data_IF_503973753302
#
_entry.id   IF_503973753302
#
_cell.length_a   1.000
_cell.length_b   1.000
_cell.length_c   1.000
_cell.angle_alpha   90.00
_cell.angle_beta   90.00
_cell.angle_gamma   90.00
#
_symmetry.space_group_name_H-M   'P 1'
#
loop_
_entity.id
_entity.type
_entity.pdbx_description
1 polymer ?
#
# COMPACT_ATOMS: atom_id res chain seq x y z
N UNK A 1 -19.42 4.32 32.83
CA UNK A 1 -17.88 4.54 32.22
C UNK A 1 -16.71 4.15 32.97
N UNK A 2 -16.55 3.73 34.62
CA UNK A 2 -15.54 3.39 34.95
C UNK A 2 -15.39 2.05 34.76
N UNK A 3 -16.00 1.27 34.49
CA UNK A 3 -16.19 -0.62 33.97
C UNK A 3 -15.42 -0.87 32.25
N UNK A 4 -15.94 0.33 31.30
CA UNK A 4 -15.79 0.57 30.28
C UNK A 4 -14.41 0.66 29.97
N UNK A 5 -13.50 1.92 31.15
CA UNK A 5 -12.44 2.33 30.75
C UNK A 5 -11.18 1.09 31.48
N UNK A 6 -12.10 0.47 32.32
CA UNK A 6 -10.90 -0.36 32.88
C UNK A 6 -10.54 -1.90 32.20
N UNK A 7 -11.99 -2.22 31.08
CA UNK A 7 -11.54 -3.22 30.33
C UNK A 7 -10.41 -2.61 29.42
N UNK A 8 -10.75 -1.50 28.89
CA UNK A 8 -9.90 -0.98 27.78
C UNK A 8 -8.48 -0.93 28.44
N UNK A 9 -8.17 -0.36 29.30
CA UNK A 9 -7.10 -0.66 29.95
C UNK A 9 -6.10 -1.95 30.41
N UNK A 10 -6.92 -2.87 30.49
CA UNK A 10 -6.74 -4.26 30.13
C UNK A 10 -6.72 -4.99 29.19
N UNK A 11 -6.75 -4.38 28.01
CA UNK A 11 -6.97 -5.13 27.04
C UNK A 11 -5.42 -4.09 26.21
N UNK A 12 -4.81 -3.27 26.81
CA UNK A 12 -3.93 -2.52 26.52
C UNK A 12 -2.70 -2.68 26.96
N UNK A 13 -2.91 -3.91 28.53
CA UNK A 13 -1.58 -4.41 29.03
C UNK A 13 -1.22 -5.99 28.67
N UNK A 14 -2.40 -6.26 27.82
CA UNK A 14 -1.75 -7.88 27.36
C UNK A 14 -0.76 -7.26 26.29
N UNK A 15 -0.98 -6.37 25.17
CA UNK A 15 0.17 -6.29 24.08
C UNK A 15 1.93 -5.76 24.48
N UNK A 16 2.09 -5.54 25.92
CA UNK A 16 3.47 -5.13 26.32
C UNK A 16 4.03 -6.36 26.77
N UNK A 17 3.89 -7.41 26.44
CA UNK A 17 5.36 -8.45 26.94
C UNK A 17 5.67 -9.36 25.63
N UNK A 18 5.20 -8.50 24.48
CA UNK A 18 5.74 -9.68 23.29
C UNK A 18 7.28 -9.10 23.01
N UNK A 19 7.61 -8.12 23.57
CA UNK A 19 9.28 -7.56 23.04
C UNK A 19 10.21 -8.19 24.42
N UNK A 20 10.78 -8.96 23.63
CA UNK A 20 12.34 -9.49 23.60
C UNK A 20 12.13 -10.90 24.37
N UNK A 21 12.55 -12.33 23.13
CA UNK A 21 14.02 -13.05 23.08
C UNK A 21 14.70 -12.63 21.79
N UNK A 22 15.08 -11.71 21.40
CA UNK A 22 15.72 -11.89 20.15
C UNK A 22 17.10 -12.77 20.33
N UNK A 23 17.10 -13.67 20.01
CA UNK A 23 18.11 -14.97 20.04
C UNK A 23 19.29 -14.26 18.73
N UNK A 24 20.39 -14.29 19.44
CA UNK A 24 21.56 -13.53 18.46
C UNK A 24 21.80 -15.00 17.79
N UNK A 25 21.46 -16.22 17.91
CA UNK A 25 21.67 -16.97 17.09
C UNK A 25 20.40 -16.72 15.60
N UNK A 26 19.31 -16.78 16.01
CA UNK A 26 18.25 -16.50 15.15
C UNK A 26 18.76 -15.69 14.33
N UNK A 27 19.20 -14.55 14.66
CA UNK A 27 19.63 -13.88 13.71
C UNK A 27 20.45 -13.78 12.92
N UNK A 28 21.68 -14.65 13.11
CA UNK A 28 23.00 -14.94 12.71
C UNK A 28 22.34 -15.86 11.68
N UNK A 29 21.40 -16.75 11.78
CA UNK A 29 20.86 -17.92 10.71
C UNK A 29 20.28 -17.65 10.14
N UNK A 30 19.20 -16.05 10.22
CA UNK A 30 18.66 -15.52 9.22
C UNK A 30 19.26 -14.70 8.39
N UNK A 31 20.17 -14.48 8.81
CA UNK A 31 20.99 -13.57 8.19
C UNK A 31 22.22 -14.23 6.81
N UNK A 32 21.98 -15.70 7.50
CA UNK A 32 22.52 -16.43 6.50
C UNK A 32 22.07 -17.65 5.71
N UNK A 33 20.77 -17.56 5.70
CA UNK A 33 19.36 -17.50 4.61
C UNK A 33 18.77 -16.86 3.73
N UNK A 34 19.43 -14.92 4.55
CA UNK A 34 19.08 -13.91 3.27
C UNK A 34 20.21 -14.01 2.45
N UNK A 35 21.30 -14.97 2.01
CA UNK A 35 22.42 -14.50 1.33
C UNK A 35 22.32 -15.16 0.19
N UNK A 36 20.90 -16.24 -0.31
CA UNK A 36 20.52 -16.82 -1.52
C UNK A 36 19.23 -15.97 -2.29
N UNK A 37 19.05 -14.65 -1.65
CA UNK A 37 17.88 -14.17 -1.80
C UNK A 37 18.50 -12.98 -2.67
N UNK A 38 18.24 -12.44 -3.79
CA UNK A 38 18.40 -10.99 -4.06
C UNK A 38 17.75 -10.17 -3.41
N UNK A 39 18.36 -9.18 -2.46
CA UNK A 39 17.95 -7.97 -1.40
C UNK A 39 17.79 -6.91 -2.35
N UNK A 40 16.79 -6.46 -1.90
CA UNK A 40 16.04 -4.70 -2.34
C UNK A 40 16.05 -4.28 -4.23
N UNK A 41 15.51 -5.58 -4.75
CA UNK A 41 14.78 -5.17 -6.06
C UNK A 41 14.50 -3.85 -6.16
N UNK A 42 13.71 -3.17 -5.34
CA UNK A 42 13.64 -2.08 -5.40
C UNK A 42 13.66 -1.30 -4.06
N UNK A 43 14.09 0.21 -3.84
CA UNK A 43 14.21 0.65 -2.83
C UNK A 43 13.23 0.52 -1.28
N UNK A 44 12.01 0.81 -2.09
CA UNK A 44 10.85 0.94 -1.27
C UNK A 44 9.67 0.26 -1.83
N UNK A 45 8.81 0.21 -0.74
CA UNK A 45 7.53 -0.77 -1.65
C UNK A 45 6.50 -0.13 -2.73
N UNK A 46 7.12 1.06 -2.85
CA UNK A 46 6.34 2.04 -4.04
C UNK A 46 7.37 2.83 -5.13
N UNK A 47 6.48 3.09 -6.20
CA UNK A 47 7.79 3.65 -7.09
C UNK A 47 6.27 4.50 -8.05
N UNK A 48 6.71 6.17 -7.24
CA UNK A 48 5.08 6.90 -6.93
C UNK A 48 4.53 6.78 -7.15
N UNK A 49 3.28 6.17 -8.10
CA UNK A 49 1.85 6.17 -7.80
C UNK A 49 1.77 4.85 -7.85
N UNK A 50 3.10 3.45 -8.48
CA UNK A 50 2.83 2.21 -8.59
C UNK A 50 3.50 1.43 -7.18
N UNK A 51 2.85 0.09 -6.68
CA UNK A 51 3.63 -0.55 -5.84
C UNK A 51 4.38 -1.69 -6.77
N UNK A 52 5.50 -2.13 -5.61
CA UNK A 52 6.84 -2.61 -6.07
C UNK A 52 6.92 -4.13 -5.73
N UNK A 53 7.65 -4.99 -5.73
CA UNK A 53 7.78 -6.15 -5.68
C UNK A 53 8.01 -6.32 -3.84
N UNK A 54 8.07 -5.16 -3.38
CA UNK A 54 9.02 -5.43 -1.95
C UNK A 54 7.64 -5.10 -1.13
N UNK A 55 7.92 -5.91 0.03
CA UNK A 55 6.59 -5.74 1.11
C UNK A 55 7.34 -5.42 2.45
N UNK A 56 6.52 -4.54 3.58
CA UNK A 56 6.78 -3.89 4.70
C UNK A 56 7.32 -5.39 5.43
N UNK A 57 8.97 -5.02 6.29
CA UNK A 57 9.97 -6.22 7.13
C UNK A 57 8.41 -6.64 8.24
N UNK A 58 8.22 -8.12 8.55
CA UNK A 58 8.18 -8.34 9.48
C UNK A 58 7.87 -7.38 10.80
N UNK A 59 6.96 -7.66 11.27
CA UNK A 59 6.64 -6.16 12.37
C UNK A 59 6.80 -4.80 12.25
N UNK A 60 7.61 -4.29 11.35
CA UNK A 60 7.49 -3.18 11.30
C UNK A 60 6.05 -2.65 10.35
N UNK A 61 6.27 -1.64 10.92
CA UNK A 61 4.69 -0.18 10.56
C UNK A 61 5.59 0.67 9.38
N UNK A 62 4.46 0.91 8.47
CA UNK A 62 4.69 2.31 7.58
C UNK A 62 3.83 2.73 7.42
N UNK A 63 4.35 4.12 7.69
CA UNK A 63 3.22 4.78 7.53
C UNK A 63 3.96 5.77 6.58
N UNK A 64 2.65 6.36 5.77
CA UNK A 64 3.02 7.20 4.27
C UNK A 64 1.96 8.05 4.55
N UNK A 65 2.12 9.53 4.09
CA UNK A 65 1.63 10.66 3.37
C UNK A 65 1.95 10.35 2.13
N UNK A 66 0.64 10.65 1.21
CA UNK A 66 0.85 10.54 -0.33
C UNK A 66 0.47 11.98 -0.65
N UNK A 67 0.95 13.12 -1.41
CA UNK A 67 0.31 13.92 -1.94
C UNK A 67 0.46 13.93 -3.45
N UNK A 68 -0.97 14.10 -4.06
CA UNK A 68 -0.79 14.80 -5.97
C UNK A 68 -0.85 16.28 -5.72
N UNK A 69 -0.43 16.78 -6.69
CA UNK A 69 -0.47 18.32 -7.19
C UNK A 69 -1.12 18.07 -8.23
N UNK A 70 -1.38 19.42 -8.66
CA UNK A 70 -2.58 19.47 -9.51
C UNK A 70 -1.41 19.02 -10.98
N UNK A 71 -2.84 19.55 -12.28
CA UNK A 71 -1.62 19.44 -13.55
C UNK A 71 -0.79 20.31 -13.83
N UNK A 72 0.23 20.26 -13.93
CA UNK A 72 1.28 21.53 -14.62
C UNK A 72 0.90 21.89 -16.24
N UNK A 73 0.20 21.17 -16.76
CA UNK A 73 -0.42 21.62 -18.03
C UNK A 73 -1.57 22.66 -18.73
N UNK A 74 -2.20 22.71 -17.73
CA UNK A 74 -3.70 23.37 -17.71
C UNK A 74 -3.29 24.66 -18.06
N UNK A 75 -3.71 25.86 -18.90
CA UNK A 75 -4.13 26.74 -18.79
C UNK A 75 -4.45 27.57 -17.57
N UNK A 76 -3.37 28.57 -17.56
CA UNK A 76 -3.63 28.82 -16.21
C UNK A 76 -2.20 28.86 -15.16
N UNK A 77 -2.01 27.79 -15.36
CA UNK A 77 -0.77 27.34 -14.08
C UNK A 77 0.47 27.94 -14.55
N UNK A 78 1.18 28.69 -14.01
CA UNK A 78 2.49 29.81 -14.13
C UNK A 78 3.50 29.60 -12.81
N UNK A 79 4.51 30.32 -12.91
CA UNK A 79 5.17 30.38 -11.77
C UNK A 79 4.47 30.61 -10.62
N UNK A 80 3.35 31.56 -10.89
CA UNK A 80 2.49 32.62 -9.38
C UNK A 80 1.81 30.96 -8.81
N UNK A 81 1.63 29.61 -9.38
CA UNK A 81 0.88 28.62 -9.06
C UNK A 81 2.42 27.51 -8.72
N UNK A 82 3.34 27.47 -8.72
CA UNK A 82 4.47 27.09 -8.69
C UNK A 82 4.36 26.01 -9.66
N UNK A 83 4.22 26.25 -10.78
CA UNK A 83 3.58 24.81 -11.72
C UNK A 83 2.64 23.90 -11.44
N UNK A 84 1.34 24.47 -10.42
CA UNK A 84 0.56 23.32 -10.39
C UNK A 84 0.93 22.97 -8.84
N UNK A 85 2.33 22.93 -7.87
CA UNK A 85 2.70 22.52 -6.80
C UNK A 85 2.19 22.86 -5.75
N UNK A 86 1.34 24.17 -5.70
CA UNK A 86 0.44 24.95 -4.85
C UNK A 86 -0.87 24.46 -4.68
N UNK A 87 -1.29 23.49 -5.86
CA UNK A 87 -2.65 22.73 -5.99
C UNK A 87 -2.63 21.53 -5.62
N UNK A 88 -2.11 20.94 -4.12
CA UNK A 88 -2.80 19.72 -3.53
C UNK A 88 -4.36 19.52 -3.74
N UNK A 89 -4.17 18.20 -4.54
CA UNK A 89 -5.65 17.45 -5.46
C UNK A 89 -6.17 16.19 -4.35
N UNK A 90 -4.97 15.23 -4.45
CA UNK A 90 -4.95 14.31 -3.71
C UNK A 90 -4.57 13.93 -2.28
N UNK A 91 -4.99 14.24 -1.38
CA UNK A 91 -3.67 13.30 -0.34
C UNK A 91 -4.67 11.66 0.33
N UNK A 92 -3.66 11.06 0.64
CA UNK A 92 -3.43 9.65 1.47
C UNK A 92 -2.60 9.39 2.26
N UNK A 93 -3.55 9.18 3.57
CA UNK A 93 -3.11 8.44 4.63
C UNK A 93 -3.08 7.19 4.69
N UNK A 94 -1.27 5.89 4.57
CA UNK A 94 -1.66 5.15 4.31
C UNK A 94 -0.87 4.26 5.72
N UNK A 95 -1.10 3.30 6.43
CA UNK A 95 -0.84 2.53 7.02
C UNK A 95 -0.36 0.87 6.85
N UNK A 96 0.97 0.47 6.54
CA UNK A 96 1.37 -0.75 5.83
C UNK A 96 1.74 -1.40 7.34
N UNK A 97 1.52 -2.65 7.42
CA UNK A 97 2.03 -3.51 8.55
C UNK A 97 2.67 -4.87 7.79
N UNK A 98 4.00 -5.70 8.10
CA UNK A 98 4.87 -6.44 7.77
C UNK A 98 4.05 -7.78 9.15
N UNK A 99 3.10 -8.49 8.37
CA UNK A 99 2.75 -9.75 9.34
C UNK A 99 4.38 -10.86 9.42
N UNK A 100 4.70 -10.86 8.30
CA UNK A 100 5.73 -11.50 7.79
C UNK A 100 6.52 -10.97 6.65
N UNK A 101 7.65 -11.27 6.54
CA UNK A 101 8.88 -10.94 5.35
C UNK A 101 8.08 -10.56 4.37
N UNK A 102 7.14 -11.61 3.93
CA UNK A 102 6.47 -11.50 2.60
C UNK A 102 4.69 -11.24 2.75
N UNK A 103 4.39 -11.05 3.77
CA UNK A 103 2.76 -10.82 3.77
C UNK A 103 2.72 -9.17 4.71
N UNK A 104 2.02 -8.43 3.76
CA UNK A 104 2.07 -7.12 4.41
C UNK A 104 0.35 -7.01 4.16
N UNK A 105 -0.04 -6.26 5.26
CA UNK A 105 -1.10 -5.93 5.30
C UNK A 105 -1.65 -4.18 5.35
N UNK A 106 -2.87 -3.71 4.68
CA UNK A 106 -2.46 -2.17 4.73
C UNK A 106 -3.79 -1.82 4.98
N UNK A 107 -4.13 -0.52 5.08
CA UNK A 107 -5.42 0.53 5.43
C UNK A 107 -4.60 1.65 4.88
N UNK A 108 -5.94 2.35 4.10
CA UNK A 108 -5.07 3.74 3.41
C UNK A 108 -6.83 4.74 3.46
N UNK A 109 -6.69 6.13 4.05
CA UNK A 109 -7.67 6.82 3.40
C UNK A 109 -7.20 7.82 2.99
N UNK A 110 -8.03 7.88 1.78
CA UNK A 110 -7.55 8.94 0.52
C UNK A 110 -8.51 9.98 0.43
N UNK A 111 -8.85 11.18 0.38
CA UNK A 111 -9.47 12.39 0.34
C UNK A 111 -9.15 12.99 -1.63
N UNK A 112 -10.13 12.78 -2.44
CA UNK A 112 -9.26 12.96 -3.95
C UNK A 112 -10.38 13.90 -4.20
N UNK A 113 -9.58 15.00 -5.46
CA UNK A 113 -10.38 15.69 -6.01
C UNK A 113 -11.34 15.09 -7.33
N UNK A 114 -11.82 14.12 -7.31
CA UNK A 114 -12.17 13.31 -8.55
C UNK A 114 -13.78 13.37 -7.86
N UNK A 115 -14.73 12.91 -8.86
CA UNK A 115 -16.10 12.33 -8.85
C UNK A 115 -16.49 11.74 -7.93
N UNK A 116 -15.66 10.76 -7.79
CA UNK A 116 -15.47 9.96 -6.21
C UNK A 116 -14.83 10.03 -5.18
N UNK A 117 -14.48 10.64 -4.33
CA UNK A 117 -13.68 10.67 -3.15
C UNK A 117 -14.07 10.69 -2.23
N UNK A 118 -13.49 11.05 -0.74
CA UNK A 118 -13.28 10.11 0.19
C UNK A 118 -13.35 8.63 0.60
N UNK A 119 -12.01 7.78 0.06
CA UNK A 119 -12.14 6.99 -0.07
C UNK A 119 -11.49 6.32 1.42
N UNK A 120 -11.77 4.39 1.82
CA UNK A 120 -11.36 4.08 2.75
C UNK A 120 -11.10 2.51 1.72
N UNK A 121 -9.52 2.30 1.74
CA UNK A 121 -8.93 0.90 1.40
C UNK A 121 -8.33 0.03 2.20
N UNK A 122 -8.50 -0.89 2.05
CA UNK A 122 -8.10 -2.24 2.48
C UNK A 122 -7.20 -2.98 1.75
N UNK A 123 -6.05 -3.17 2.23
CA UNK A 123 -4.58 -3.84 1.11
C UNK A 123 -4.16 -5.24 1.81
N UNK A 124 -3.84 -6.03 0.99
CA UNK A 124 -3.55 -7.20 1.09
C UNK A 124 -2.03 -7.30 0.33
N UNK A 125 -1.40 -7.61 0.70
CA UNK A 125 0.15 -8.23 -0.39
C UNK A 125 0.48 -8.88 0.25
N UNK A 126 1.27 -9.95 -1.06
CA UNK A 126 2.07 -11.22 -0.84
C UNK A 126 3.26 -11.77 -1.73
N UNK A 127 3.96 -11.49 -1.21
CA UNK A 127 5.56 -11.86 -2.28
C UNK A 127 5.55 -13.61 -2.69
N UNK A 128 4.78 -14.15 -3.30
CA UNK A 128 5.27 -15.69 -3.76
C UNK A 128 5.93 -16.57 -3.62
N UNK A 129 7.09 -15.67 -4.44
CA UNK A 129 8.24 -15.81 -5.56
C UNK A 129 9.57 -14.74 -5.14
N UNK A 130 10.69 -14.98 -4.36
CA UNK A 130 11.82 -14.30 -4.23
C UNK A 130 13.01 -14.75 -5.70
N UNK A 131 13.42 -13.70 -6.36
CA UNK A 131 15.05 -14.09 -7.00
C UNK A 131 15.68 -14.38 -6.04
N UNK A 132 16.80 -15.35 -6.52
CA UNK A 132 18.09 -15.83 -5.93
C UNK A 132 18.72 -15.22 -6.98
N UNK A 133 20.39 -15.02 -6.14
CA UNK A 133 21.51 -14.52 -6.33
C UNK A 133 21.93 -15.56 -6.86
N UNK A 134 21.82 -16.65 -7.39
CA UNK A 134 22.25 -18.06 -8.08
C UNK A 134 21.60 -18.25 -9.60
N UNK A 135 20.35 -17.17 -9.83
CA UNK A 135 19.77 -17.35 -10.88
C UNK A 135 18.76 -18.79 -11.25
N UNK A 136 18.45 -19.32 -9.77
CA UNK A 136 18.74 -20.51 -10.23
C UNK A 136 16.34 -20.17 -10.25
N UNK A 137 16.58 -19.07 -9.26
CA UNK A 137 15.15 -18.15 -9.36
C UNK A 137 14.74 -16.71 -9.54
N UNK A 138 14.64 -16.45 -10.84
CA UNK A 138 15.17 -15.31 -12.28
C UNK A 138 14.21 -14.01 -11.79
N UNK A 139 13.18 -14.59 -11.27
CA UNK A 139 12.10 -13.41 -11.08
C UNK A 139 11.55 -13.44 -9.21
N UNK A 140 11.27 -12.26 -8.90
CA UNK A 140 10.59 -11.57 -7.71
C UNK A 140 8.85 -11.96 -8.42
N UNK A 141 8.08 -12.43 -7.40
CA UNK A 141 6.57 -12.54 -8.16
C UNK A 141 5.83 -11.97 -6.49
N UNK A 142 4.91 -10.57 -6.60
CA UNK A 142 4.22 -10.25 -5.79
C UNK A 142 2.54 -10.27 -6.09
N UNK A 143 1.79 -10.74 -5.28
CA UNK A 143 0.53 -10.81 -5.61
C UNK A 143 -0.28 -9.33 -4.81
N UNK A 144 -0.49 -8.57 -5.41
CA UNK A 144 -1.74 -7.32 -4.62
C UNK A 144 -2.97 -7.41 -4.47
N UNK A 145 -3.66 -6.90 -3.95
CA UNK A 145 -5.20 -6.30 -3.89
C UNK A 145 -5.54 -5.79 -2.82
N UNK A 146 -6.56 -4.79 -3.28
CA UNK A 146 -7.40 -4.04 -2.97
C UNK A 146 -8.65 -3.72 -3.01
N UNK A 147 -9.61 -3.59 -1.87
CA UNK A 147 -10.63 -3.38 -1.82
C UNK A 147 -10.96 -2.06 -1.45
N UNK A 148 -11.78 -1.31 -2.00
CA UNK A 148 -12.18 -0.03 -1.86
C UNK A 148 -13.21 0.44 -1.95
N UNK A 149 -14.03 1.20 -0.58
CA UNK A 149 -14.94 2.08 -0.41
C UNK A 149 -15.13 3.44 -0.35
N UNK A 150 -16.16 4.02 -0.72
CA UNK A 150 -16.59 5.54 -0.90
C UNK A 150 -17.60 5.46 0.33
N UNK A 151 -16.90 6.40 1.12
CA UNK A 151 -17.59 7.19 2.30
C UNK A 151 -18.68 8.55 1.85
N UNK A 152 -18.53 8.51 0.77
CA UNK A 152 -19.51 10.23 0.06
C UNK A 152 -20.86 9.51 0.86
N UNK A 153 -21.48 10.75 1.31
CA UNK A 153 -22.93 10.97 1.19
C UNK A 153 -23.69 10.72 -0.10
N UNK A 154 -24.47 9.85 -0.08
CA UNK A 154 -25.35 9.58 -1.14
C UNK A 154 -26.23 10.48 -1.78
N UNK A 155 -26.13 11.06 -3.78
CA UNK A 155 -26.40 12.09 -4.10
C UNK A 155 -27.58 11.78 -4.41
N UNK A 156 -29.05 12.71 -4.52
CA UNK A 156 -30.04 12.25 -5.26
C UNK A 156 -30.68 12.37 -6.66
N UNK A 157 -29.37 12.76 -7.34
CA UNK A 157 -29.34 12.90 -8.50
C UNK A 157 -28.81 11.82 -9.69
N UNK A 158 -29.73 10.83 -10.38
CA UNK A 158 -29.17 9.10 -10.36
C UNK A 158 -28.41 9.39 -11.64
N UNK A 159 -28.46 10.50 -12.12
CA UNK A 159 -27.24 10.50 -13.39
C UNK A 159 -25.68 10.80 -12.51
N UNK A 160 -25.28 11.44 -11.37
CA UNK A 160 -24.15 11.20 -10.85
C UNK A 160 -23.69 10.04 -10.34
N UNK A 161 -22.93 9.39 -10.67
CA UNK A 161 -21.74 8.45 -10.32
C UNK A 161 -21.78 8.11 -8.33
N UNK A 162 -21.83 9.53 -7.87
CA UNK A 162 -22.39 9.58 -6.25
C UNK A 162 -23.79 8.73 -5.86
N UNK A 163 -24.59 8.48 -7.02
CA UNK A 163 -26.06 8.15 -6.47
C UNK A 163 -26.28 7.12 -5.75
N UNK A 164 -25.29 5.81 -5.83
CA UNK A 164 -24.72 5.09 -5.15
C UNK A 164 -26.10 4.00 -4.76
N UNK A 165 -27.03 4.11 -5.72
CA UNK A 165 -28.40 3.22 -5.83
C UNK A 165 -28.28 1.75 -5.24
N UNK A 166 -26.94 1.04 -4.73
CA UNK A 166 -26.83 0.04 -4.36
C UNK A 166 -25.89 0.46 -3.12
N UNK A 167 -25.92 -0.71 -2.32
CA UNK A 167 -23.87 -0.51 -1.62
C UNK A 167 -22.83 -0.91 -2.15
N UNK A 168 -22.96 -1.78 -3.19
CA UNK A 168 -21.77 -2.23 -4.12
C UNK A 168 -21.59 -0.86 -4.68
N UNK A 169 -22.20 -0.55 -5.27
CA UNK A 169 -21.87 0.86 -6.10
C UNK A 169 -20.60 1.48 -5.83
N UNK A 170 -20.29 1.22 -4.24
CA UNK A 170 -19.72 2.40 -3.53
C UNK A 170 -18.21 1.52 -3.67
N UNK A 171 -18.57 0.03 -3.93
CA UNK A 171 -17.13 -0.73 -3.69
C UNK A 171 -16.34 -0.76 -5.20
N UNK A 172 -15.12 -0.78 -5.05
CA UNK A 172 -14.12 -1.14 -6.26
C UNK A 172 -13.10 -2.30 -6.00
N UNK A 173 -12.37 -2.84 -6.42
CA UNK A 173 -11.74 -3.99 -5.98
C UNK A 173 -10.50 -3.75 -7.01
N UNK A 174 -9.06 -3.98 -6.59
CA UNK A 174 -7.82 -4.13 -7.69
C UNK A 174 -7.07 -5.18 -7.33
N UNK A 175 -6.94 -6.03 -8.01
CA UNK A 175 -5.84 -6.85 -8.03
C UNK A 175 -4.59 -6.61 -9.23
N UNK A 176 -3.27 -7.31 -8.55
CA UNK A 176 -2.29 -6.85 -9.64
C UNK A 176 -1.29 -7.79 -9.14
N UNK A 177 -0.58 -8.33 -10.42
CA UNK A 177 0.53 -9.60 -10.18
C UNK A 177 1.82 -8.71 -10.90
N UNK A 178 2.90 -8.52 -9.87
CA UNK A 178 3.82 -8.01 -10.13
C UNK A 178 5.33 -8.71 -10.02
N UNK A 179 5.51 -8.53 -11.20
CA UNK A 179 6.68 -9.60 -11.69
C UNK A 179 7.80 -8.93 -11.87
N UNK A 180 9.32 -8.16 -11.47
CA UNK A 180 10.61 -7.79 -11.46
C UNK A 180 11.33 -8.93 -10.88
N UNK A 181 12.55 -8.41 -12.12
CA UNK A 181 13.90 -8.90 -12.20
C UNK A 181 15.48 -7.72 -12.04
N UNK A 182 15.84 -8.10 -11.12
CA UNK A 182 16.84 -7.25 -10.95
C UNK A 182 17.95 -7.91 -11.70
N UNK A 183 18.65 -7.09 -12.94
CA UNK A 183 19.72 -7.60 -13.54
C UNK A 183 20.86 -7.46 -13.09
N UNK A 184 21.47 -6.29 -12.53
CA UNK A 184 22.39 -6.08 -12.00
C UNK A 184 21.99 -4.59 -10.77
N UNK A 185 23.04 -3.88 -10.92
CA UNK A 185 22.81 -2.59 -9.56
C UNK A 185 22.14 -1.48 -10.22
N UNK A 186 22.02 -1.61 -11.28
CA UNK A 186 21.97 -0.04 -12.25
C UNK A 186 20.30 -0.51 -12.62
N UNK A 187 19.75 -1.83 -13.11
CA UNK A 187 18.64 -2.03 -13.63
C UNK A 187 18.10 -3.00 -13.28
N UNK A 188 16.69 -3.00 -12.76
CA UNK A 188 15.43 -3.33 -11.83
C UNK A 188 14.63 -3.04 -13.51
N UNK A 189 13.66 -4.44 -13.88
CA UNK A 189 12.14 -4.54 -14.61
C UNK A 189 11.40 -4.80 -13.70
N UNK A 190 10.06 -3.98 -13.67
CA UNK A 190 9.04 -4.48 -13.12
C UNK A 190 7.98 -4.55 -13.99
N UNK A 191 7.15 -6.00 -14.04
CA UNK A 191 5.61 -5.53 -15.35
C UNK A 191 4.74 -6.15 -14.19
N UNK A 192 3.22 -4.76 -14.40
CA UNK A 192 2.94 -4.92 -13.40
C UNK A 192 0.96 -4.93 -14.13
N UNK A 193 0.72 -6.91 -14.77
CA UNK A 193 -0.57 -6.58 -14.94
C UNK A 193 -1.47 -6.61 -13.59
N UNK A 194 -2.54 -5.11 -13.94
CA UNK A 194 -3.40 -5.15 -13.22
C UNK A 194 -5.32 -5.24 -13.65
N UNK A 195 -6.01 -5.60 -13.17
CA UNK A 195 -7.49 -6.03 -12.80
C UNK A 195 -7.75 -5.13 -12.10
N UNK A 196 -8.81 -4.41 -12.73
CA UNK A 196 -9.79 -3.00 -11.91
C UNK A 196 -11.47 -3.46 -11.94
N UNK A 197 -11.99 -3.62 -10.96
CA UNK A 197 -13.44 -4.14 -11.52
C UNK A 197 -14.20 -3.10 -10.04
N UNK A 198 -15.15 -2.61 -10.92
CA UNK A 198 -15.95 -1.54 -10.17
C UNK A 198 -17.27 -1.75 -10.59
N UNK A 199 -18.28 -1.95 -10.03
CA UNK A 199 -19.97 -1.69 -10.07
C UNK A 199 -20.06 0.06 -10.13
N UNK A 200 -20.71 0.05 -11.66
CA UNK A 200 -21.35 1.20 -12.24
C UNK A 200 -22.67 1.70 -11.77
#
# INVERSE_FOLDING_TARGET
MKKTLALFTLLFSVFINFAQDVNIDDLLNENNKQKDYVSATFKGTRLINGHTVETTKKHALDFLITHRFGDMGVKGVSGHTLFGIDNASDIQFVFEYGITDDITVGFSRTQGAGKVRELYTGLFKYRVYKQTTNNKRPFTITLLGNATISSMKKQSDPLLISSFPKFSNRMSYLVQAMVARKFNKWLTVQITPTFLWRNL
#
